data_IF_217646066861
#
_entry.id   IF_217646066861
#
_cell.length_a   1.000
_cell.length_b   1.000
_cell.length_c   1.000
_cell.angle_alpha   90.00
_cell.angle_beta   90.00
_cell.angle_gamma   90.00
#
_symmetry.space_group_name_H-M   'P 1'
#
loop_
_entity.id
_entity.type
_entity.pdbx_description
1 polymer ?
#
# COMPACT_ATOMS: atom_id res chain seq x y z
N UNK A 1 19.29 36.58 -3.73
CA UNK A 1 17.58 36.13 -3.30
C UNK A 1 16.98 34.96 -4.06
N UNK A 2 17.07 34.63 -4.81
CA UNK A 2 16.49 33.61 -5.64
C UNK A 2 16.64 32.05 -4.86
N UNK A 3 18.37 32.30 -4.72
CA UNK A 3 18.49 30.67 -3.86
C UNK A 3 18.21 30.26 -2.48
N UNK A 4 17.72 31.88 -1.71
CA UNK A 4 17.27 31.81 -0.66
C UNK A 4 15.41 31.30 -0.58
N UNK A 5 14.76 32.04 -1.41
CA UNK A 5 13.10 31.76 -1.61
C UNK A 5 13.38 30.30 -1.98
N UNK A 6 13.80 29.47 -3.22
CA UNK A 6 13.66 28.45 -2.93
C UNK A 6 14.03 27.38 -1.74
N UNK A 7 15.41 27.83 -0.91
CA UNK A 7 15.03 26.74 0.36
C UNK A 7 14.06 27.12 1.42
N UNK A 8 13.51 28.14 1.19
CA UNK A 8 12.78 27.96 2.38
C UNK A 8 11.30 27.83 1.97
N UNK A 9 10.96 27.95 0.37
CA UNK A 9 9.30 27.52 0.09
C UNK A 9 9.81 25.78 -0.05
N UNK A 10 10.70 24.89 -0.09
CA UNK A 10 11.13 23.67 0.02
C UNK A 10 11.05 23.40 0.99
N UNK A 11 11.60 24.05 2.48
CA UNK A 11 11.28 23.91 3.77
C UNK A 11 10.04 24.49 4.23
N UNK A 12 8.96 25.23 3.95
CA UNK A 12 7.39 24.96 4.02
C UNK A 12 6.69 23.96 3.51
N UNK A 13 7.39 23.26 2.08
CA UNK A 13 6.51 22.37 1.49
C UNK A 13 7.12 21.15 2.41
N UNK A 14 7.86 21.05 3.06
CA UNK A 14 8.10 19.48 3.61
C UNK A 14 6.76 19.54 5.06
N UNK A 15 7.03 20.92 5.53
CA UNK A 15 5.95 21.23 6.43
C UNK A 15 4.33 20.57 6.26
N UNK A 16 3.70 21.46 5.55
CA UNK A 16 2.75 21.44 4.64
C UNK A 16 2.12 20.20 4.01
N UNK A 17 3.08 19.74 3.62
CA UNK A 17 3.03 17.76 3.18
C UNK A 17 2.95 16.89 4.16
N UNK A 18 3.84 16.88 4.95
CA UNK A 18 3.67 16.23 6.50
C UNK A 18 2.08 16.51 7.14
N UNK A 19 1.61 17.74 7.03
CA UNK A 19 0.71 18.19 8.14
C UNK A 19 -0.91 17.43 7.52
N UNK A 20 -0.45 17.59 5.91
CA UNK A 20 -1.78 16.44 5.22
C UNK A 20 -1.77 15.56 5.33
N UNK A 21 -0.14 14.56 5.31
CA UNK A 21 -0.28 13.26 5.62
C UNK A 21 -0.82 12.74 7.10
N UNK A 22 -0.45 13.69 7.99
CA UNK A 22 -1.05 13.50 9.23
C UNK A 22 -2.61 13.37 9.81
N UNK A 23 -3.04 14.77 9.39
CA UNK A 23 -4.41 14.64 8.70
C UNK A 23 -5.30 13.74 8.47
N UNK A 24 -4.84 13.19 7.41
CA UNK A 24 -5.40 12.27 6.82
C UNK A 24 -4.82 10.79 7.01
N UNK A 25 -4.38 10.54 8.17
CA UNK A 25 -3.95 9.17 8.83
C UNK A 25 -4.52 9.45 9.87
N UNK A 26 -5.06 10.29 10.70
CA UNK A 26 -6.18 10.11 11.88
C UNK A 26 -7.10 10.44 11.33
N UNK A 27 -7.75 10.70 9.84
CA UNK A 27 -8.93 10.80 9.28
C UNK A 27 -9.54 9.16 9.30
N UNK A 28 -8.83 8.89 8.43
CA UNK A 28 -8.73 7.42 8.42
C UNK A 28 -8.91 6.19 9.86
N UNK A 29 -7.80 6.62 10.41
CA UNK A 29 -7.80 6.17 11.67
C UNK A 29 -9.45 6.07 12.60
N UNK A 30 -9.65 7.43 12.60
CA UNK A 30 -11.36 7.56 13.25
C UNK A 30 -12.69 7.30 12.73
N UNK A 31 -12.53 7.23 11.08
CA UNK A 31 -13.50 6.54 10.43
C UNK A 31 -13.31 6.21 9.17
N UNK A 32 -12.93 4.60 9.98
CA UNK A 32 -12.40 3.18 8.93
C UNK A 32 -13.38 3.29 7.93
N UNK A 33 -14.72 3.53 7.94
CA UNK A 33 -16.00 3.25 7.40
C UNK A 33 -16.12 4.10 5.78
N UNK A 34 -15.82 5.68 5.94
CA UNK A 34 -16.34 6.48 5.47
C UNK A 34 -15.43 7.31 4.14
N UNK A 35 -13.64 6.95 4.71
CA UNK A 35 -12.56 7.35 4.06
C UNK A 35 -12.17 5.90 3.20
N UNK A 36 -11.63 7.00 1.81
CA UNK A 36 -10.64 5.90 0.49
C UNK A 36 -9.53 6.35 1.00
N UNK A 37 -8.65 4.71 0.91
CA UNK A 37 -7.35 5.32 1.45
C UNK A 37 -6.68 5.59 0.76
N UNK A 38 -6.99 6.10 -0.53
CA UNK A 38 -6.67 6.67 -1.81
C UNK A 38 -5.80 8.20 -0.71
N UNK A 39 -6.52 8.89 -0.31
CA UNK A 39 -6.17 9.96 0.10
C UNK A 39 -4.63 10.31 1.17
N UNK A 40 -4.42 9.10 2.03
CA UNK A 40 -2.85 9.15 2.75
C UNK A 40 -1.95 9.07 1.64
N UNK A 41 -2.43 7.76 0.72
CA UNK A 41 -1.57 7.14 -0.25
C UNK A 41 -0.70 8.17 -0.70
N UNK A 42 -2.11 9.53 -1.63
CA UNK A 42 -1.62 10.49 -2.34
C UNK A 42 -0.44 11.85 -1.57
N UNK A 43 -1.03 11.75 0.06
CA UNK A 43 0.18 12.69 0.51
C UNK A 43 1.23 12.03 1.23
N UNK A 44 1.18 11.16 1.49
CA UNK A 44 2.43 9.77 1.78
C UNK A 44 3.38 10.11 0.36
N UNK A 45 3.14 10.07 -0.81
CA UNK A 45 3.59 9.93 -1.79
C UNK A 45 4.32 11.58 -2.42
N UNK A 46 3.32 12.71 -2.00
CA UNK A 46 3.85 13.92 -2.34
C UNK A 46 4.97 14.32 -0.76
N UNK A 47 4.76 14.08 -0.09
CA UNK A 47 5.83 13.88 1.53
C UNK A 47 6.80 13.24 0.99
N UNK A 48 6.82 12.24 0.90
CA UNK A 48 8.19 11.72 0.36
C UNK A 48 8.72 12.24 -0.95
N UNK A 49 8.29 13.09 -1.81
CA UNK A 49 8.93 13.20 -3.41
C UNK A 49 9.95 14.74 -2.21
N UNK A 50 8.67 15.70 -1.70
CA UNK A 50 9.02 16.99 -1.15
C UNK A 50 10.52 16.46 0.07
N UNK A 51 9.89 15.44 0.91
CA UNK A 51 11.56 15.16 1.67
C UNK A 51 12.86 14.65 0.79
N UNK A 52 12.47 14.49 0.12
CA UNK A 52 13.08 12.97 -0.69
C UNK A 52 14.31 14.26 -1.71
N UNK A 53 13.66 15.45 -1.99
CA UNK A 53 14.06 16.83 -2.86
C UNK A 53 14.96 17.12 -1.51
N UNK A 54 14.44 17.96 -0.73
CA UNK A 54 15.33 18.42 0.19
C UNK A 54 16.21 17.83 1.31
N UNK A 55 16.47 16.25 1.36
CA UNK A 55 17.29 15.29 1.85
C UNK A 55 18.80 15.84 0.66
N UNK A 56 18.20 15.68 0.02
CA UNK A 56 19.46 16.30 -1.58
C UNK A 56 19.90 17.69 -1.29
N UNK A 57 18.65 18.76 -1.53
CA UNK A 57 19.26 19.54 -1.68
C UNK A 57 19.56 20.92 -0.86
N UNK A 58 19.51 20.29 0.92
CA UNK A 58 19.86 20.57 2.04
C UNK A 58 21.53 20.35 2.06
N UNK A 59 22.20 21.20 2.30
CA UNK A 59 23.66 20.89 2.74
C UNK A 59 23.74 20.94 3.96
N UNK A 60 23.16 21.67 4.85
CA UNK A 60 22.94 22.44 6.50
C UNK A 60 22.22 21.34 7.17
N UNK A 61 23.31 20.90 7.92
CA UNK A 61 22.17 19.39 8.99
C UNK A 61 21.36 20.17 10.07
N UNK A 62 21.80 21.47 10.52
CA UNK A 62 20.82 22.25 11.50
C UNK A 62 19.22 22.32 10.74
N UNK A 63 19.43 22.98 9.64
CA UNK A 63 18.25 23.56 8.88
C UNK A 63 17.53 22.33 8.83
N UNK A 64 18.28 20.50 7.99
CA UNK A 64 18.06 19.92 8.12
C UNK A 64 16.64 18.99 8.87
N UNK A 65 17.42 18.90 10.05
CA UNK A 65 17.14 18.16 11.46
C UNK A 65 15.89 19.21 11.99
N UNK A 66 15.96 20.85 11.92
CA UNK A 66 14.86 21.23 12.23
C UNK A 66 13.73 21.25 11.77
N UNK A 67 13.81 21.02 10.54
CA UNK A 67 12.77 20.67 9.35
C UNK A 67 11.89 19.25 9.41
N UNK A 68 12.69 18.33 9.39
CA UNK A 68 12.51 17.25 9.72
C UNK A 68 11.61 16.82 11.13
N UNK A 69 12.30 17.43 12.29
CA UNK A 69 11.80 17.61 14.04
C UNK A 69 10.01 18.39 13.35
N UNK A 70 10.36 19.59 12.92
CA UNK A 70 8.94 20.14 12.97
C UNK A 70 7.83 19.51 12.23
N UNK A 71 8.54 18.65 10.98
CA UNK A 71 7.56 18.02 9.97
C UNK A 71 6.98 17.39 11.03
N UNK A 72 7.64 16.33 11.30
CA UNK A 72 7.10 14.93 12.27
C UNK A 72 6.56 15.53 13.76
N UNK A 73 6.85 16.83 14.65
CA UNK A 73 6.19 17.10 15.50
C UNK A 73 5.15 17.57 14.78
N UNK A 74 4.11 17.92 13.55
CA UNK A 74 2.88 18.37 13.32
C UNK A 74 2.03 17.13 13.79
N UNK A 75 2.45 15.86 13.82
CA UNK A 75 1.20 14.68 14.13
C UNK A 75 1.31 14.99 15.75
N UNK A 76 1.95 15.53 16.34
CA UNK A 76 1.15 16.24 17.83
C UNK A 76 -0.08 16.37 17.94
N UNK A 77 -0.05 17.36 17.03
CA UNK A 77 -1.61 18.21 16.84
C UNK A 77 -3.04 17.38 16.60
N UNK A 78 -2.63 15.86 16.30
CA UNK A 78 -3.31 15.05 16.07
C UNK A 78 -3.36 14.16 17.09
N UNK A 79 -1.93 13.92 17.72
CA UNK A 79 -2.45 12.62 18.61
C UNK A 79 -1.62 13.21 19.79
N UNK A 80 -2.07 13.99 20.99
CA UNK A 80 -1.83 14.34 22.16
C UNK A 80 -1.55 13.24 22.91
N UNK A 81 -0.60 12.63 22.74
CA UNK A 81 0.59 10.93 23.50
C UNK A 81 1.72 11.07 23.64
N UNK A 82 2.35 11.31 25.06
CA UNK A 82 3.51 11.65 25.47
C UNK A 82 4.53 10.05 25.23
N UNK A 83 3.88 9.06 25.40
CA UNK A 83 4.50 8.06 24.55
C UNK A 83 4.87 8.31 23.26
N UNK A 84 4.19 8.57 22.38
CA UNK A 84 4.39 9.05 20.99
C UNK A 84 5.66 9.80 20.70
N UNK A 85 5.84 10.38 21.54
CA UNK A 85 7.28 10.93 21.58
C UNK A 85 8.51 9.87 21.18
N UNK A 86 8.67 8.93 21.71
CA UNK A 86 9.53 7.85 21.47
C UNK A 86 9.48 7.50 20.07
N UNK A 87 8.03 7.43 19.65
CA UNK A 87 8.29 7.37 17.79
C UNK A 87 8.68 8.19 17.09
N UNK A 88 8.13 9.28 17.48
CA UNK A 88 8.74 10.56 16.78
C UNK A 88 10.39 10.74 16.84
N UNK A 89 11.16 10.90 18.23
CA UNK A 89 12.31 10.17 18.06
C UNK A 89 13.09 9.43 17.24
N UNK A 90 12.63 8.16 17.35
CA UNK A 90 13.41 7.03 16.67
C UNK A 90 13.05 7.51 14.93
N UNK A 91 11.77 7.84 14.54
CA UNK A 91 11.60 8.10 13.38
C UNK A 91 12.74 9.60 12.56
N UNK A 92 12.85 10.58 13.77
CA UNK A 92 13.71 11.47 13.63
C UNK A 92 15.27 11.16 12.80
N UNK A 93 15.68 10.11 13.87
CA UNK A 93 16.95 9.13 14.14
C UNK A 93 17.30 8.41 12.80
N UNK A 94 15.87 7.76 12.23
CA UNK A 94 15.81 7.34 11.08
C UNK A 94 16.00 8.21 9.64
N UNK A 95 15.44 9.09 9.92
CA UNK A 95 15.23 10.10 8.47
C UNK A 95 16.88 10.76 8.73
N UNK A 96 17.41 11.35 9.54
CA UNK A 96 18.55 11.77 9.69
C UNK A 96 19.61 10.82 9.40
N UNK A 97 19.77 9.41 9.81
CA UNK A 97 20.38 8.06 8.90
C UNK A 97 20.29 8.32 7.64
N UNK A 98 19.34 8.29 7.10
CA UNK A 98 19.16 8.31 5.58
C UNK A 98 19.65 9.77 4.86
N UNK A 99 19.13 10.95 5.25
CA UNK A 99 20.17 11.61 5.08
C UNK A 99 21.28 11.79 4.82
N UNK A 100 22.00 10.76 6.14
CA UNK A 100 23.90 11.00 6.10
C UNK A 100 23.84 9.99 5.04
N UNK A 101 23.72 8.93 4.90
CA UNK A 101 23.74 8.24 3.75
C UNK A 101 23.75 8.78 2.44
N UNK A 102 22.45 9.79 2.07
CA UNK A 102 22.01 10.31 0.72
C UNK A 102 23.33 11.21 0.59
N UNK A 103 23.90 12.31 1.67
CA UNK A 103 24.93 13.20 1.86
C UNK A 103 26.39 12.55 1.32
N UNK A 104 26.61 11.32 2.25
CA UNK A 104 27.66 10.86 1.92
C UNK A 104 27.92 10.08 0.51
N UNK A 105 26.59 9.33 -0.16
CA UNK A 105 26.70 9.21 -1.56
C UNK A 105 27.00 10.16 -2.54
N UNK A 106 26.50 11.83 -2.20
CA UNK A 106 26.77 12.36 -3.15
C UNK A 106 27.98 12.93 -3.17
N UNK A 107 28.69 13.16 -2.05
CA UNK A 107 30.21 13.37 -1.84
C UNK A 107 31.16 12.42 -2.07
N UNK A 108 30.69 11.15 -2.19
CA UNK A 108 31.65 10.21 -2.72
C UNK A 108 31.90 10.21 -4.24
N UNK A 109 30.92 10.76 -4.98
CA UNK A 109 30.83 10.23 -6.37
C UNK A 109 31.71 11.70 -7.33
N UNK A 110 32.55 11.31 -8.40
CA UNK A 110 32.69 12.66 -9.42
C UNK A 110 31.22 12.75 -9.90
N UNK A 111 30.66 12.05 -10.73
CA UNK A 111 28.95 12.67 -11.08
C UNK A 111 27.91 12.50 -10.13
N UNK A 112 27.25 13.20 -9.86
CA UNK A 112 25.92 13.47 -9.18
C UNK A 112 24.96 12.81 -9.62
N UNK A 113 24.54 11.83 -8.74
CA UNK A 113 23.52 10.44 -9.47
C UNK A 113 22.63 10.48 -8.32
N UNK A 114 21.57 11.55 -8.62
CA UNK A 114 20.38 11.81 -7.48
C UNK A 114 19.64 10.47 -7.28
N UNK A 115 19.37 9.17 -8.52
CA UNK A 115 18.55 8.52 -8.24
C UNK A 115 19.20 6.99 -7.29
N UNK A 116 21.27 7.22 -7.41
CA UNK A 116 21.63 6.67 -6.11
C UNK A 116 21.31 6.73 -4.59
N UNK A 117 21.63 7.78 -4.60
CA UNK A 117 21.15 8.65 -3.34
C UNK A 117 19.44 8.63 -2.82
N UNK A 118 18.60 8.58 -3.74
CA UNK A 118 17.68 8.40 -2.98
C UNK A 118 17.15 6.73 -3.31
N UNK A 119 17.64 5.81 -3.93
CA UNK A 119 17.60 4.36 -3.75
C UNK A 119 18.16 3.98 -2.48
N UNK A 120 18.94 4.80 -2.01
CA UNK A 120 20.06 4.47 -0.30
C UNK A 120 19.34 5.11 0.86
N UNK A 121 18.51 6.00 0.80
CA UNK A 121 17.68 6.55 1.86
C UNK A 121 16.19 6.18 1.62
N UNK A 122 15.90 5.50 1.19
CA UNK A 122 14.08 5.30 0.80
C UNK A 122 13.75 4.41 1.75
N UNK A 123 14.84 3.70 2.26
CA UNK A 123 14.62 2.36 3.39
C UNK A 123 14.29 3.30 4.73
N UNK A 124 14.97 3.96 4.95
CA UNK A 124 15.33 5.01 6.36
C UNK A 124 13.80 5.69 6.43
N UNK A 125 13.11 6.59 5.39
CA UNK A 125 12.28 7.37 5.09
C UNK A 125 10.88 6.32 5.55
N UNK A 126 11.03 5.29 4.69
CA UNK A 126 9.52 4.31 4.70
C UNK A 126 9.45 3.60 6.20
N UNK A 127 10.52 3.67 6.58
CA UNK A 127 10.91 3.05 8.20
C UNK A 127 10.34 3.80 8.96
N UNK A 128 10.74 5.35 9.08
CA UNK A 128 10.18 6.00 9.45
C UNK A 128 8.85 6.66 9.87
N UNK A 129 8.30 6.67 8.20
CA UNK A 129 6.59 7.19 8.24
C UNK A 129 6.00 5.35 8.63
N UNK A 130 6.24 4.19 8.28
CA UNK A 130 5.92 3.08 8.72
C UNK A 130 6.16 3.09 10.47
N UNK A 131 6.90 3.37 11.28
CA UNK A 131 6.43 3.84 12.50
C UNK A 131 5.89 4.55 13.21
N UNK A 132 5.85 5.58 12.59
CA UNK A 132 5.26 6.90 13.27
C UNK A 132 3.22 6.16 12.71
N UNK A 133 3.05 5.88 11.53
CA UNK A 133 1.63 5.52 11.72
C UNK A 133 0.94 4.45 12.36
N UNK A 134 2.00 3.57 12.55
CA UNK A 134 1.98 2.59 13.91
C UNK A 134 1.51 2.67 14.77
N UNK A 135 2.86 3.79 15.79
CA UNK A 135 2.54 4.23 16.77
C UNK A 135 1.13 5.13 17.29
N UNK A 136 0.71 6.17 15.98
CA UNK A 136 -0.11 6.83 15.82
C UNK A 136 -1.62 5.95 16.36
N UNK A 137 -1.76 5.05 15.45
CA UNK A 137 -2.49 3.72 15.50
C UNK A 137 -2.84 2.98 16.83
N UNK A 138 -1.45 2.84 17.19
CA UNK A 138 -1.20 1.94 18.96
C UNK A 138 -1.86 3.03 19.49
N UNK A 139 -1.56 4.22 19.61
CA UNK A 139 -1.78 5.13 20.69
C UNK A 139 -3.64 5.60 20.72
N UNK A 140 -4.38 6.01 19.04
CA UNK A 140 -5.41 6.09 19.26
C UNK A 140 -6.09 4.91 19.81
N UNK A 141 -5.81 3.45 19.38
CA UNK A 141 -7.26 2.92 19.14
C UNK A 141 -6.99 2.53 20.90
N UNK A 142 -5.89 2.50 21.89
CA UNK A 142 -5.91 2.61 23.24
C UNK A 142 -6.88 3.39 23.59
N UNK A 143 -7.06 4.74 23.11
CA UNK A 143 -7.95 5.15 23.72
C UNK A 143 -9.67 5.31 23.60
N UNK A 144 -9.93 4.23 22.39
CA UNK A 144 -11.44 4.48 22.04
C UNK A 144 -11.96 2.80 22.05
N UNK A 145 -12.79 2.72 22.57
CA UNK A 145 -13.79 1.63 22.97
C UNK A 145 -13.50 0.26 22.10
N UNK A 146 -12.39 -0.56 22.04
CA UNK A 146 -12.13 -2.09 21.31
C UNK A 146 -13.29 -2.57 20.50
N UNK A 147 -14.45 -2.51 21.09
CA UNK A 147 -15.43 -3.04 19.96
C UNK A 147 -15.71 -2.12 18.88
N UNK A 148 -15.28 -0.80 18.64
CA UNK A 148 -15.95 0.06 17.61
C UNK A 148 -14.44 -0.09 16.69
N UNK A 149 -13.21 -0.42 17.04
CA UNK A 149 -11.90 0.45 16.63
C UNK A 149 -11.78 -0.58 15.42
N UNK A 150 -12.23 -1.67 15.09
CA UNK A 150 -11.98 -2.59 14.12
C UNK A 150 -12.40 -2.41 12.81
N UNK A 151 -11.38 -1.88 11.74
CA UNK A 151 -11.78 -1.18 10.15
C UNK A 151 -11.79 -2.66 9.60
N UNK A 152 -13.38 -2.59 9.17
CA UNK A 152 -14.38 -3.12 9.06
C UNK A 152 -13.66 -3.13 7.28
N UNK A 153 -12.48 -3.53 6.56
CA UNK A 153 -12.39 -3.75 5.05
C UNK A 153 -13.86 -3.73 4.24
N UNK A 154 -14.61 -2.49 3.73
CA UNK A 154 -15.42 -2.97 2.71
C UNK A 154 -14.39 -2.57 0.99
N UNK A 155 -14.39 -3.57 0.44
CA UNK A 155 -14.00 -3.92 -1.04
C UNK A 155 -14.87 -2.90 -1.51
N UNK A 156 -15.08 -1.77 -1.79
CA UNK A 156 -15.64 -0.92 -2.84
C UNK A 156 -15.57 -1.74 -4.09
N UNK A 157 -16.89 -1.67 -5.00
CA UNK A 157 -16.93 -2.32 -6.74
C UNK A 157 -16.11 -1.69 -7.58
N UNK A 158 -15.69 -0.45 -7.13
CA UNK A 158 -14.86 0.26 -7.97
C UNK A 158 -13.19 -0.15 -7.55
N UNK A 159 -12.57 -0.43 -6.39
CA UNK A 159 -11.65 -0.94 -5.79
C UNK A 159 -11.46 -2.41 -6.81
N UNK A 160 -12.41 -3.42 -6.37
CA UNK A 160 -12.61 -4.79 -7.00
C UNK A 160 -12.37 -4.93 -8.91
N UNK A 161 -12.82 -3.71 -9.11
CA UNK A 161 -12.90 -3.69 -10.63
C UNK A 161 -10.98 -3.56 -10.96
N UNK A 162 -10.63 -2.44 -10.23
CA UNK A 162 -9.29 -2.14 -10.59
C UNK A 162 -8.23 -3.74 -10.33
N UNK A 163 -8.56 -4.31 -9.06
CA UNK A 163 -8.13 -5.43 -8.94
C UNK A 163 -8.42 -6.86 -9.89
N UNK A 164 -9.19 -6.79 -10.36
CA UNK A 164 -9.55 -7.62 -11.44
C UNK A 164 -8.53 -7.60 -12.68
N UNK A 165 -8.46 -5.94 -13.03
CA UNK A 165 -7.32 -5.55 -13.86
C UNK A 165 -5.94 -6.27 -13.68
N UNK A 166 -5.70 -6.01 -12.04
CA UNK A 166 -4.46 -6.34 -11.69
C UNK A 166 -4.29 -8.33 -11.86
N UNK A 167 -5.24 -9.01 -11.52
CA UNK A 167 -5.20 -10.07 -11.62
C UNK A 167 -5.25 -10.68 -12.82
N UNK A 168 -6.12 -10.46 -13.80
CA UNK A 168 -6.31 -10.66 -15.57
C UNK A 168 -4.87 -10.45 -16.43
N UNK A 169 -3.73 -9.63 -15.33
CA UNK A 169 -2.31 -9.58 -15.92
C UNK A 169 -1.81 -11.01 -16.11
N UNK A 170 -1.80 -11.15 -14.58
CA UNK A 170 -0.84 -12.06 -14.11
C UNK A 170 -1.61 -13.63 -14.73
N UNK A 171 -3.14 -14.00 -14.83
CA UNK A 171 -3.46 -14.96 -15.08
C UNK A 171 -3.68 -14.26 -17.02
N UNK A 172 -3.58 -15.14 -17.93
CA UNK A 172 -3.88 -14.86 -19.16
C UNK A 172 -5.15 -14.88 -19.48
N UNK A 173 -5.75 -16.48 -18.91
CA UNK A 173 -6.81 -16.81 -19.05
C UNK A 173 -8.11 -15.71 -18.97
N UNK A 174 -8.20 -15.21 -17.57
CA UNK A 174 -9.06 -14.71 -17.10
C UNK A 174 -8.92 -13.19 -18.22
N UNK A 175 -7.57 -13.00 -18.79
CA UNK A 175 -7.85 -11.94 -19.72
C UNK A 175 -8.43 -11.96 -20.94
N UNK A 176 -8.77 -13.34 -21.41
CA UNK A 176 -9.74 -13.63 -22.52
C UNK A 176 -11.42 -13.56 -22.02
N UNK A 177 -11.34 -13.67 -21.26
CA UNK A 177 -13.31 -12.69 -20.43
C UNK A 177 -13.14 -11.63 -20.64
N UNK A 178 -13.56 -11.01 -21.42
CA UNK A 178 -14.08 -9.41 -21.34
C UNK A 178 -14.57 -8.96 -20.57
N UNK A 179 -15.96 -9.24 -19.79
CA UNK A 179 -16.72 -9.10 -18.94
C UNK A 179 -16.94 -9.85 -17.84
N UNK A 180 -15.51 -10.27 -16.79
CA UNK A 180 -15.80 -10.82 -15.62
C UNK A 180 -17.07 -10.00 -14.95
N UNK A 181 -17.22 -8.68 -14.79
CA UNK A 181 -18.12 -7.87 -14.13
C UNK A 181 -19.28 -8.51 -14.51
N UNK A 182 -19.92 -9.08 -15.59
CA UNK A 182 -21.33 -9.72 -15.99
C UNK A 182 -21.37 -11.17 -15.80
N UNK A 183 -19.49 -11.74 -15.76
CA UNK A 183 -20.52 -13.02 -15.16
C UNK A 183 -21.12 -13.75 -14.59
N UNK A 184 -21.80 -14.88 -14.42
CA UNK A 184 -22.54 -15.02 -13.15
C UNK A 184 -22.01 -16.35 -12.65
N UNK A 185 -21.99 -17.12 -11.55
CA UNK A 185 -21.38 -17.69 -10.74
C UNK A 185 -21.51 -19.20 -11.53
N UNK A 186 -22.55 -19.58 -12.20
CA UNK A 186 -22.45 -20.68 -12.96
C UNK A 186 -22.24 -20.46 -14.36
N UNK A 187 -21.93 -19.56 -15.11
CA UNK A 187 -21.59 -19.18 -16.36
C UNK A 187 -19.88 -19.15 -15.76
N UNK A 188 -19.28 -18.70 -14.82
CA UNK A 188 -17.83 -18.70 -14.03
C UNK A 188 -17.30 -20.45 -14.11
N UNK A 189 -18.03 -20.81 -13.38
CA UNK A 189 -18.00 -22.20 -13.23
C UNK A 189 -17.81 -23.46 -14.24
N UNK A 190 -18.55 -23.00 -15.58
CA UNK A 190 -18.85 -23.67 -16.46
C UNK A 190 -17.94 -23.76 -17.32
N UNK A 191 -17.48 -22.21 -17.50
CA UNK A 191 -16.36 -21.64 -18.00
C UNK A 191 -14.62 -22.38 -17.71
N UNK A 192 -14.36 -22.45 -16.74
CA UNK A 192 -13.55 -23.40 -15.70
C UNK A 192 -13.32 -24.73 -16.14
N UNK A 193 -14.57 -25.30 -15.60
CA UNK A 193 -14.42 -26.59 -16.38
C UNK A 193 -14.55 -27.35 -17.71
N UNK A 194 -14.88 -25.98 -18.86
CA UNK A 194 -14.73 -26.37 -19.80
C UNK A 194 -13.19 -26.20 -20.31
N UNK A 195 -12.65 -25.20 -19.71
CA UNK A 195 -10.94 -25.30 -19.78
C UNK A 195 -10.45 -26.72 -19.46
N UNK A 196 -10.27 -27.35 -18.03
CA UNK A 196 -9.83 -28.31 -17.84
C UNK A 196 -10.03 -29.36 -18.28
N UNK A 197 -11.37 -29.60 -19.25
CA UNK A 197 -11.79 -30.92 -20.57
C UNK A 197 -10.96 -30.47 -21.77
N UNK A 198 -10.02 -29.16 -21.98
CA UNK A 198 -9.61 -29.17 -23.16
C UNK A 198 -8.06 -30.10 -23.19
N UNK A 199 -7.95 -29.57 -21.80
CA UNK A 199 -7.02 -30.27 -21.41
C UNK A 199 -6.24 -31.58 -21.11
N UNK A 200 -7.70 -32.66 -21.10
CA UNK A 200 -7.64 -33.93 -21.05
C UNK A 200 -8.47 -34.02 -22.64
N UNK A 201 -8.45 -34.85 -23.65
CA UNK A 201 -9.43 -34.67 -24.76
C UNK A 201 -9.42 -36.53 -24.47
N UNK A 202 -8.86 -37.44 -24.05
CA UNK A 202 -8.54 -38.57 -24.82
C UNK A 202 -9.68 -39.54 -23.40
N UNK A 203 -10.14 -39.59 -22.92
CA UNK A 203 -11.30 -40.28 -22.20
C UNK A 203 -12.30 -41.04 -22.34
N UNK A 204 -13.20 -40.11 -23.03
CA UNK A 204 -14.44 -40.37 -23.49
C UNK A 204 -15.05 -40.52 -25.39
N UNK A 205 -14.47 -41.39 -25.57
CA UNK A 205 -14.71 -41.58 -27.51
C UNK A 205 -16.19 -42.76 -27.75
N UNK A 206 -16.68 -43.52 -27.32
CA UNK A 206 -17.75 -44.53 -27.04
C UNK A 206 -19.12 -44.18 -26.28
N UNK A 207 -20.01 -43.13 -26.62
CA UNK A 207 -21.54 -42.86 -26.07
C UNK A 207 -21.98 -42.17 -27.52
N UNK A 208 -23.18 -43.05 -27.64
CA UNK A 208 -24.55 -42.37 -28.50
C UNK A 208 -24.54 -40.96 -28.46
N UNK A 209 -24.81 -40.37 -29.45
CA UNK A 209 -25.14 -39.12 -29.80
C UNK A 209 -26.22 -38.23 -28.47
N UNK A 210 -27.25 -39.35 -28.12
CA UNK A 210 -28.48 -38.96 -27.65
C UNK A 210 -28.14 -39.18 -26.00
N UNK A 211 -27.63 -40.32 -25.60
CA UNK A 211 -27.20 -40.50 -24.30
C UNK A 211 -26.07 -39.83 -23.79
N UNK A 212 -25.13 -38.76 -24.35
CA UNK A 212 -24.13 -37.99 -24.83
C UNK A 212 -24.78 -36.81 -24.11
N UNK A 213 -26.21 -36.23 -24.43
CA UNK A 213 -26.96 -35.23 -24.43
C UNK A 213 -27.79 -35.22 -22.85
N UNK A 214 -28.05 -36.28 -22.39
CA UNK A 214 -28.75 -36.26 -21.06
C UNK A 214 -27.87 -36.88 -20.07
N UNK A 215 -26.78 -37.24 -20.31
CA UNK A 215 -25.46 -37.32 -19.44
C UNK A 215 -24.76 -36.24 -19.31
N UNK A 216 -24.56 -35.34 -20.52
CA UNK A 216 -24.13 -33.90 -20.48
C UNK A 216 -24.86 -33.05 -19.79
N UNK A 217 -26.26 -33.04 -19.38
CA UNK A 217 -27.14 -32.01 -18.59
C UNK A 217 -26.74 -32.68 -17.52
N UNK A 218 -26.74 -34.06 -16.55
CA UNK A 218 -26.97 -34.09 -15.94
C UNK A 218 -25.65 -33.92 -15.09
N UNK A 219 -24.16 -34.34 -15.35
CA UNK A 219 -22.89 -33.93 -15.49
C UNK A 219 -23.47 -32.27 -15.18
N UNK A 220 -23.77 -31.89 -15.82
CA UNK A 220 -23.95 -29.71 -15.61
C UNK A 220 -24.57 -29.67 -14.48
N UNK A 221 -25.70 -30.11 -14.01
CA UNK A 221 -26.23 -29.74 -13.01
C UNK A 221 -25.67 -30.36 -11.72
N UNK A 222 -24.74 -31.38 -11.67
CA UNK A 222 -24.31 -32.04 -10.94
C UNK A 222 -22.41 -30.72 -10.63
N UNK A 223 -22.04 -30.47 -11.70
CA UNK A 223 -20.99 -29.58 -11.67
C UNK A 223 -21.70 -28.11 -10.84
N UNK A 224 -22.55 -27.56 -11.32
CA UNK A 224 -23.08 -25.91 -11.24
C UNK A 224 -23.63 -26.21 -9.30
N UNK A 225 -23.81 -27.60 -9.02
CA UNK A 225 -24.74 -27.92 -8.02
C UNK A 225 -23.42 -28.15 -6.74
N UNK A 226 -21.90 -28.59 -7.42
CA UNK A 226 -21.26 -28.69 -6.16
C UNK A 226 -20.47 -27.17 -6.29
N UNK A 227 -20.20 -26.74 -7.74
CA UNK A 227 -19.53 -25.29 -7.54
C UNK A 227 -19.97 -24.17 -6.83
N UNK A 228 -21.58 -23.97 -6.88
CA UNK A 228 -22.74 -23.32 -5.69
C UNK A 228 -22.01 -23.67 -4.38
N UNK A 229 -22.27 -25.48 -4.32
CA UNK A 229 -22.28 -25.64 -2.79
C UNK A 229 -20.44 -25.20 -1.81
N UNK A 230 -19.47 -25.04 -2.82
CA UNK A 230 -18.22 -24.68 -2.83
C UNK A 230 -18.68 -23.10 -2.64
N UNK A 231 -18.93 -22.35 -2.73
CA UNK A 231 -19.14 -20.62 -2.71
C UNK A 231 -19.84 -20.69 -1.45
N UNK A 232 -20.95 -21.58 -1.41
CA UNK A 232 -21.72 -21.37 -0.60
C UNK A 232 -21.14 -21.48 1.02
N UNK A 233 -20.10 -22.90 0.71
CA UNK A 233 -19.64 -23.02 2.32
C UNK A 233 -18.45 -21.41 2.49
N UNK A 234 -18.28 -21.35 1.45
CA UNK A 234 -16.84 -19.76 1.69
C UNK A 234 -17.97 -18.90 2.39
N UNK A 235 -18.91 -18.89 2.09
CA UNK A 235 -19.61 -17.38 2.33
C UNK A 235 -20.87 -17.85 3.46
N UNK A 236 -20.85 -19.12 4.50
CA UNK A 236 -21.64 -18.99 5.62
C UNK A 236 -23.03 -18.84 4.55
N UNK A 237 -23.55 -18.83 3.23
CA UNK A 237 -24.88 -18.30 2.72
C UNK A 237 -25.23 -19.46 1.59
N UNK A 238 -26.97 -19.54 1.24
CA UNK A 238 -26.32 -20.31 -0.14
C UNK A 238 -26.67 -19.29 -1.14
N UNK A 239 -25.71 -19.68 -2.25
CA UNK A 239 -25.39 -18.76 -3.46
C UNK A 239 -26.19 -19.16 -4.54
N UNK A 240 -27.19 -18.65 -5.87
CA UNK A 240 -28.12 -18.45 -6.10
C UNK A 240 -27.41 -19.31 -8.04
N UNK A 241 -26.37 -18.95 -8.30
CA UNK A 241 -25.65 -18.97 -9.34
C UNK A 241 -26.32 -17.76 -10.48
N UNK A 242 -27.04 -17.49 -10.57
CA UNK A 242 -27.53 -16.08 -11.22
C UNK A 242 -26.38 -14.64 -10.44
N UNK A 243 -26.21 -15.11 -9.21
CA UNK A 243 -25.21 -13.95 -8.68
C UNK A 243 -24.30 -13.58 -9.54
N UNK A 244 -24.01 -11.92 -9.68
CA UNK A 244 -22.07 -11.61 -10.25
C UNK A 244 -21.27 -12.45 -9.07
N UNK A 245 -20.32 -13.14 -10.26
CA UNK A 245 -18.96 -13.67 -9.69
C UNK A 245 -18.26 -12.52 -9.10
N UNK A 246 -18.23 -11.74 -9.15
CA UNK A 246 -17.23 -10.26 -8.53
C UNK A 246 -18.04 -10.12 -7.90
N UNK A 247 -19.30 -9.89 -7.42
CA UNK A 247 -20.01 -9.69 -6.03
C UNK A 247 -19.76 -10.99 -4.84
N UNK A 248 -20.17 -11.86 -5.31
CA UNK A 248 -19.67 -12.93 -4.73
C UNK A 248 -18.35 -13.38 -4.04
N UNK A 249 -17.15 -13.14 -4.86
CA UNK A 249 -15.92 -12.90 -4.49
C UNK A 249 -15.44 -11.77 -3.71
N UNK A 250 -15.96 -10.35 -3.58
CA UNK A 250 -16.00 -10.08 -2.87
C UNK A 250 -16.67 -9.65 -1.13
N UNK A 251 -17.58 -10.51 -1.74
CA UNK A 251 -18.15 -11.21 -0.31
C UNK A 251 -17.59 -11.84 0.87
N UNK A 252 -16.89 -12.88 -0.29
CA UNK A 252 -16.00 -14.26 1.07
C UNK A 252 -14.64 -13.42 0.92
N UNK A 253 -14.13 -12.56 0.45
CA UNK A 253 -12.78 -11.89 0.73
C UNK A 253 -13.21 -10.40 2.03
N UNK A 254 -14.39 -10.23 1.94
CA UNK A 254 -14.85 -9.24 3.39
C UNK A 254 -15.22 -10.32 4.40
N UNK A 255 -15.85 -11.98 3.94
CA UNK A 255 -16.03 -12.75 5.16
C UNK A 255 -15.16 -13.07 5.72
N UNK A 256 -13.98 -13.17 4.71
CA UNK A 256 -12.91 -13.66 5.26
C UNK A 256 -12.21 -13.25 6.31
N UNK A 257 -11.93 -11.57 5.17
CA UNK A 257 -11.50 -10.67 6.47
C UNK A 257 -12.01 -10.48 7.75
N UNK A 258 -13.49 -10.43 8.00
CA UNK A 258 -14.40 -10.17 8.75
C UNK A 258 -13.73 -11.41 9.91
N UNK A 259 -13.88 -12.80 9.78
CA UNK A 259 -14.11 -13.46 10.27
C UNK A 259 -12.76 -14.00 10.70
N UNK A 260 -11.39 -13.09 9.94
CA UNK A 260 -10.17 -13.46 10.47
C UNK A 260 -9.90 -12.31 11.29
N UNK A 261 -10.28 -11.41 11.59
CA UNK A 261 -10.50 -10.30 12.26
C UNK A 261 -10.93 -10.61 13.61
N UNK A 262 -12.85 -11.10 13.87
CA UNK A 262 -13.32 -11.73 14.55
C UNK A 262 -12.67 -13.27 15.73
N UNK A 263 -12.37 -14.17 14.84
CA UNK A 263 -11.55 -15.21 15.31
C UNK A 263 -10.50 -14.89 16.09
N UNK A 264 -9.76 -13.84 15.38
CA UNK A 264 -8.23 -13.65 15.95
C UNK A 264 -8.64 -12.59 17.34
N UNK A 265 -9.75 -12.21 17.58
CA UNK A 265 -9.79 -11.24 18.69
C UNK A 265 -10.83 -11.94 19.82
N UNK A 266 -11.61 -13.09 19.45
CA UNK A 266 -12.55 -14.30 20.00
C UNK A 266 -11.90 -15.00 21.29
N UNK A 267 -10.71 -14.97 20.89
CA UNK A 267 -9.45 -15.68 22.01
C UNK A 267 -8.68 -14.96 22.84
N UNK A 268 -8.82 -13.65 22.29
CA UNK A 268 -7.65 -12.62 23.00
C UNK A 268 -8.70 -11.39 23.51
N UNK A 269 -9.07 -11.32 24.93
CA UNK A 269 -9.20 -10.35 25.65
C UNK A 269 -9.16 -8.99 24.92
N UNK A 270 -10.17 -8.41 24.30
CA UNK A 270 -10.34 -7.19 23.95
C UNK A 270 -9.85 -6.09 24.89
N UNK A 271 -9.71 -6.26 26.07
CA UNK A 271 -8.93 -5.29 27.08
C UNK A 271 -7.78 -5.10 27.25
N UNK A 272 -6.71 -6.37 26.58
CA UNK A 272 -5.25 -6.59 26.91
C UNK A 272 -4.65 -6.03 25.96
N UNK A 273 -3.47 -5.01 26.19
CA UNK A 273 -2.99 -3.92 25.49
C UNK A 273 -2.10 -4.70 24.66
N UNK A 274 -1.56 -5.95 24.41
CA UNK A 274 -1.54 -6.85 23.52
C UNK A 274 -1.66 -6.92 22.30
N UNK A 275 -3.02 -6.98 21.94
CA UNK A 275 -3.71 -7.25 21.07
C UNK A 275 -3.15 -5.74 20.21
N UNK A 276 -3.13 -4.49 20.52
CA UNK A 276 -3.11 -3.48 19.79
C UNK A 276 -1.54 -3.07 19.54
N UNK A 277 -0.94 -3.85 20.04
CA UNK A 277 0.38 -4.07 19.65
C UNK A 277 0.84 -5.18 18.71
N UNK A 278 0.19 -5.50 18.79
CA UNK A 278 0.00 -7.16 17.36
C UNK A 278 -0.63 -6.39 16.28
N UNK A 279 -1.40 -5.90 16.69
CA UNK A 279 -2.28 -4.92 14.67
C UNK A 279 -1.08 -3.70 14.53
N UNK A 280 -0.54 -2.98 15.29
CA UNK A 280 0.20 -2.03 15.07
C UNK A 280 1.16 -2.34 15.12
N UNK A 281 1.78 -3.77 15.13
CA UNK A 281 2.93 -4.43 14.29
C UNK A 281 2.71 -4.72 12.82
N UNK A 282 1.73 -5.46 12.70
CA UNK A 282 0.91 -5.84 11.52
C UNK A 282 0.98 -4.43 10.47
N UNK A 283 0.10 -3.92 11.14
CA UNK A 283 0.47 -2.20 10.23
C UNK A 283 1.44 -1.66 9.79
N UNK A 284 2.59 -1.79 11.03
CA UNK A 284 4.10 -1.32 10.58
C UNK A 284 4.28 -2.24 8.91
N UNK A 285 4.44 -3.49 9.14
CA UNK A 285 4.91 -4.37 8.38
C UNK A 285 3.96 -4.36 7.07
N UNK A 286 2.53 -3.94 7.24
CA UNK A 286 2.15 -3.59 5.67
C UNK A 286 2.43 -2.45 5.31
N UNK A 287 2.36 -1.38 6.31
CA UNK A 287 2.99 -0.34 5.51
C UNK A 287 4.53 -0.05 4.87
N UNK A 288 5.15 -0.58 5.53
CA UNK A 288 6.83 -0.74 5.45
C UNK A 288 6.67 -1.51 3.96
N UNK A 289 5.69 -2.67 3.96
CA UNK A 289 6.21 -3.28 2.60
C UNK A 289 5.58 -3.01 1.28
N UNK A 290 4.39 -2.52 1.69
CA UNK A 290 3.73 -1.70 0.63
C UNK A 290 4.16 -0.39 -0.23
N UNK A 291 5.15 0.60 1.23
CA UNK A 291 6.03 1.63 0.73
C UNK A 291 7.33 1.14 0.52
N UNK A 292 7.94 0.09 0.53
CA UNK A 292 8.64 -0.40 -0.10
C UNK A 292 8.71 -0.64 -1.35
N UNK A 293 8.02 -1.38 -1.90
CA UNK A 293 7.07 -1.58 -3.45
C UNK A 293 6.98 -0.40 -4.41
N UNK A 294 6.01 0.04 -3.46
CA UNK A 294 5.91 1.96 -4.58
C UNK A 294 7.25 2.58 -4.62
N UNK A 295 8.11 2.42 -3.37
CA UNK A 295 8.91 3.48 -3.45
C UNK A 295 9.89 3.75 -4.65
N UNK A 296 10.06 2.79 -5.70
CA UNK A 296 10.92 3.00 -7.25
C UNK A 296 10.34 3.72 -7.81
N UNK A 297 8.98 3.66 -7.96
CA UNK A 297 7.95 4.88 -9.02
C UNK A 297 8.03 6.47 -8.03
N UNK A 298 8.07 6.48 -6.37
CA UNK A 298 8.19 7.51 -6.36
C UNK A 298 9.47 8.04 -6.59
N UNK A 299 10.41 6.76 -6.35
CA UNK A 299 12.06 7.73 -6.46
C UNK A 299 12.15 8.71 -8.17
N UNK A 300 11.49 7.40 -9.20
CA UNK A 300 11.41 8.09 -10.95
C UNK A 300 10.63 9.68 -10.49
N UNK A 301 9.98 9.42 -9.91
CA UNK A 301 8.78 10.97 -9.84
C UNK A 301 9.97 12.23 -9.69
N UNK A 302 10.40 11.83 -8.08
CA UNK A 302 11.81 12.35 -7.77
C UNK A 302 12.59 13.17 -8.53
N UNK A 303 13.59 11.96 -9.03
CA UNK A 303 14.45 12.16 -9.47
C UNK A 303 13.72 13.11 -11.27
N UNK A 304 12.73 12.82 -11.58
CA UNK A 304 12.47 13.16 -12.96
C UNK A 304 11.78 15.19 -12.35
N UNK A 305 11.28 15.13 -11.10
CA UNK A 305 11.16 16.71 -10.53
C UNK A 305 12.25 17.62 -10.32
N UNK A 306 13.50 16.86 -10.21
CA UNK A 306 14.73 17.32 -9.96
C UNK A 306 15.49 17.86 -11.00
N UNK A 307 15.22 16.65 -12.06
CA UNK A 307 16.14 17.28 -13.43
C UNK A 307 15.05 18.17 -13.91
N UNK A 308 13.66 18.46 -13.28
CA UNK A 308 13.35 19.62 -14.12
C UNK A 308 13.00 21.17 -13.71
N UNK A 309 13.67 20.90 -11.81
CA UNK A 309 13.90 21.79 -11.25
C UNK A 309 15.13 22.62 -11.88
N UNK A 310 16.42 21.69 -12.04
CA UNK A 310 17.64 21.78 -13.05
C UNK A 310 17.65 22.92 -14.25
N UNK A 311 16.65 22.17 -14.72
CA UNK A 311 15.99 22.50 -16.61
C UNK A 311 15.29 23.98 -16.29
N UNK A 312 14.90 24.70 -15.06
CA UNK A 312 13.97 25.62 -15.20
C UNK A 312 15.16 26.64 -14.62
N UNK A 313 16.45 26.13 -13.50
CA UNK A 313 17.30 26.93 -13.36
C UNK A 313 17.25 27.05 -11.95
N UNK A 314 16.05 26.27 -11.04
CA UNK A 314 15.97 26.51 -9.92
C UNK A 314 16.85 25.95 -8.95
N UNK A 315 17.45 24.80 -9.57
CA UNK A 315 18.65 24.07 -8.75
C UNK A 315 20.20 24.17 -10.04
N UNK A 316 21.01 24.73 -9.10
CA UNK A 316 22.56 24.81 -10.11
C UNK A 316 23.46 24.13 -9.43
N UNK A 317 24.18 22.80 -10.65
CA UNK A 317 24.94 22.07 -10.06
C UNK A 317 26.47 22.58 -10.76
N UNK A 318 27.11 23.14 -9.48
CA UNK A 318 28.72 23.50 -9.60
C UNK A 318 29.26 22.50 -9.43
N UNK A 319 30.31 21.90 -10.97
CA UNK A 319 31.33 21.63 -10.67
C UNK A 319 32.80 22.21 -9.99
N UNK A 320 32.94 21.30 -8.96
CA UNK A 320 34.14 21.60 -8.28
C UNK A 320 35.09 20.32 -8.98
N UNK A 321 36.82 21.11 -8.73
CA UNK A 321 37.75 19.99 -8.86
C UNK A 321 37.71 19.40 -7.70
N UNK A 322 38.07 18.01 -7.63
CA UNK A 322 38.68 17.56 -6.35
C UNK A 322 39.18 16.20 -6.83
N UNK A 323 40.25 16.12 -5.66
CA UNK A 323 41.58 15.13 -5.57
C UNK A 323 40.38 13.66 -5.42
N UNK A 324 40.63 12.46 -6.25
CA UNK A 324 39.86 11.46 -5.90
C UNK A 324 41.09 10.02 -5.87
N UNK A 325 41.21 9.48 -4.56
CA UNK A 325 42.16 8.24 -4.57
C UNK A 325 41.13 7.20 -5.99
N UNK A 326 42.23 6.62 -6.05
CA UNK A 326 42.05 5.39 -6.93
C UNK A 326 42.51 4.04 -6.87
N UNK A 327 42.34 2.83 -5.79
CA UNK A 327 42.72 1.45 -6.04
C UNK A 327 43.14 1.15 -7.48
N UNK A 328 44.55 1.23 -8.06
CA UNK A 328 44.99 0.05 -9.31
C UNK A 328 44.73 -1.15 -9.13
#
# INVERSE_FOLDING_TARGET
MRKQITKYGELLAVVLTATLLWWSAEAIIKTPQSESWFWPLVFFSLFFIVWSLTSVLIKNKGLFILTSLTSLATSLIWLQSWGYLVFIVLALLSLYSGWRVAQRELSLRVKISIWNSLRLERRFFIFAISLLLAGQYFFMVGQTDANKALPMIKISDKQAKYLTQIISKFDPDLKSQRNINEITVDEFILQNVGNVSKEYPNQYQSITLEQKKILDENKKRLILQKGRENFSKMLERKVAGNEKVLDVFTEIVNHKINNFADNSIGYLDQSIPLTHLIFSGLLFLTIFSLGMLVSPLLIMLTWLLFEFMVMVGLVIIEKKMTEVEVIV
#
